data_IF_342583397378
#
_entry.id   IF_342583397378
#
_cell.length_a   1.000
_cell.length_b   1.000
_cell.length_c   1.000
_cell.angle_alpha   90.00
_cell.angle_beta   90.00
_cell.angle_gamma   90.00
#
_symmetry.space_group_name_H-M   'P 1'
#
loop_
_entity.id
_entity.type
_entity.pdbx_description
1 polymer ?
#
# COMPACT_ATOMS: atom_id res chain seq x y z
N UNK A 1 -15.40 10.76 12.60
CA UNK A 1 -15.71 9.79 11.79
C UNK A 1 -15.50 8.04 12.51
N UNK A 2 -16.28 7.32 12.22
CA UNK A 2 -16.26 5.78 12.64
C UNK A 2 -15.00 5.16 12.20
N UNK A 3 -14.50 4.62 12.42
CA UNK A 3 -13.25 3.54 12.80
C UNK A 3 -13.35 3.08 11.62
N UNK A 4 -12.40 2.14 10.87
CA UNK A 4 -12.38 0.99 9.82
C UNK A 4 -13.24 -0.20 10.78
N UNK A 5 -13.81 -0.76 9.81
CA UNK A 5 -14.36 -2.22 10.83
C UNK A 5 -13.85 -3.50 11.34
N UNK A 6 -12.36 -3.47 10.38
CA UNK A 6 -10.96 -4.46 10.72
C UNK A 6 -9.65 -3.24 10.58
N UNK A 7 -8.36 -3.46 10.89
CA UNK A 7 -7.32 -2.67 10.72
C UNK A 7 -7.45 -1.19 10.91
N UNK A 8 -8.51 -0.87 12.13
CA UNK A 8 -9.08 0.38 12.61
C UNK A 8 -7.55 1.29 13.23
N UNK A 9 -6.64 0.06 13.98
CA UNK A 9 -4.93 0.90 14.37
C UNK A 9 -3.92 0.57 13.72
N UNK A 10 -3.39 1.57 12.89
CA UNK A 10 -2.32 2.08 12.13
C UNK A 10 -1.60 3.31 11.71
N UNK A 11 -1.12 3.48 11.14
CA UNK A 11 0.12 3.85 10.99
C UNK A 11 0.52 4.63 9.50
N UNK A 12 0.66 5.67 8.62
CA UNK A 12 0.88 5.50 7.14
C UNK A 12 1.84 6.55 6.77
N UNK A 13 2.44 6.42 5.55
CA UNK A 13 3.42 7.31 5.21
C UNK A 13 4.04 7.50 3.34
N UNK A 14 4.49 8.17 2.90
CA UNK A 14 4.22 8.95 1.51
C UNK A 14 5.52 8.17 1.44
N UNK A 15 5.65 7.56 -0.16
CA UNK A 15 6.98 7.28 -0.75
C UNK A 15 7.07 7.13 -1.94
N UNK A 16 7.70 6.63 -2.73
CA UNK A 16 7.43 6.38 -3.92
C UNK A 16 8.18 4.94 -4.44
N UNK A 17 7.58 4.34 -5.92
CA UNK A 17 7.73 3.10 -6.08
C UNK A 17 8.69 3.40 -7.54
N UNK A 18 9.70 2.51 -8.11
CA UNK A 18 10.10 2.64 -9.15
C UNK A 18 10.67 1.08 -9.62
N UNK A 19 10.37 0.17 -10.86
CA UNK A 19 10.62 -1.35 -11.13
C UNK A 19 12.06 -0.95 -11.36
N UNK A 20 12.76 -2.24 -11.34
CA UNK A 20 13.47 -2.12 -11.82
C UNK A 20 14.04 -2.44 -13.13
N UNK A 21 13.16 -2.73 -13.94
CA UNK A 21 13.25 -3.34 -15.41
C UNK A 21 12.21 -2.82 -16.01
N UNK A 22 11.56 -2.87 -17.02
CA UNK A 22 10.22 -2.77 -17.68
C UNK A 22 9.33 -4.55 -17.82
N UNK A 23 8.75 -4.34 -17.73
CA UNK A 23 7.86 -5.98 -17.51
C UNK A 23 6.92 -5.80 -18.60
N UNK A 24 6.95 -5.09 -19.58
CA UNK A 24 6.05 -5.16 -21.03
C UNK A 24 5.59 -5.90 -21.38
N UNK A 25 6.58 -7.03 -21.23
CA UNK A 25 6.52 -8.51 -21.86
C UNK A 25 5.64 -9.44 -20.76
N UNK A 26 4.98 -8.54 -19.70
CA UNK A 26 4.32 -9.75 -18.87
C UNK A 26 3.07 -8.92 -18.35
N UNK A 27 3.17 -7.48 -18.41
CA UNK A 27 1.88 -7.11 -18.51
C UNK A 27 1.89 -5.53 -19.02
N UNK A 28 0.67 -4.71 -18.96
CA UNK A 28 0.63 -3.53 -19.83
C UNK A 28 0.29 -2.01 -18.67
N UNK A 29 0.62 -2.76 -17.40
CA UNK A 29 0.59 -2.04 -16.54
C UNK A 29 1.65 -0.45 -16.50
N UNK A 30 1.28 0.26 -16.72
CA UNK A 30 2.00 1.48 -16.90
C UNK A 30 3.14 1.66 -16.06
N UNK A 31 2.69 1.65 -14.52
CA UNK A 31 3.82 2.17 -13.48
C UNK A 31 5.05 1.30 -13.47
N UNK A 32 5.03 -0.31 -14.42
CA UNK A 32 5.86 -1.15 -14.30
C UNK A 32 6.79 -1.47 -15.41
N UNK A 33 6.46 0.12 -16.42
CA UNK A 33 6.41 -0.01 -18.14
C UNK A 33 8.19 0.00 -18.59
N UNK A 34 8.71 0.88 -17.32
CA UNK A 34 10.39 1.51 -17.27
C UNK A 34 10.79 1.63 -15.94
N UNK A 35 12.25 1.40 -16.43
CA UNK A 35 12.67 1.44 -15.10
C UNK A 35 13.27 3.18 -14.39
N UNK A 36 13.18 4.22 -14.89
CA UNK A 36 12.88 5.05 -14.54
C UNK A 36 11.60 5.90 -14.63
N UNK A 37 10.84 5.17 -14.45
CA UNK A 37 9.28 5.66 -14.16
C UNK A 37 9.20 5.36 -12.75
N UNK A 38 8.91 6.85 -11.68
CA UNK A 38 8.78 6.68 -10.22
C UNK A 38 6.96 7.20 -10.45
N UNK A 39 6.58 6.22 -9.17
CA UNK A 39 5.03 6.13 -8.98
C UNK A 39 5.08 6.93 -7.69
N UNK A 40 4.20 7.57 -7.14
CA UNK A 40 4.08 7.96 -5.95
C UNK A 40 3.73 7.15 -5.37
N UNK A 41 3.60 6.49 -3.98
CA UNK A 41 2.97 5.33 -2.89
C UNK A 41 2.58 6.44 -1.63
N UNK A 42 1.35 6.23 -1.32
CA UNK A 42 0.77 5.96 0.06
C UNK A 42 0.83 4.51 0.84
N UNK A 43 1.24 4.51 1.90
CA UNK A 43 1.68 2.94 2.53
C UNK A 43 1.15 3.27 3.71
N UNK A 44 0.16 2.33 4.44
CA UNK A 44 -0.49 2.12 5.58
C UNK A 44 -0.51 0.70 5.83
N UNK A 45 0.44 0.73 7.68
CA UNK A 45 0.18 -0.48 7.90
C UNK A 45 -0.40 -0.01 9.31
N UNK A 46 -1.21 -1.97 9.98
CA UNK A 46 -2.29 -1.75 10.76
C UNK A 46 -2.13 -3.15 11.78
N UNK A 47 -2.44 -3.12 12.37
CA UNK A 47 -3.29 -4.81 13.19
C UNK A 47 -4.23 -5.06 12.30
N UNK A 48 -4.97 -5.86 13.05
CA UNK A 48 -6.43 -6.55 12.48
C UNK A 48 -7.59 -5.88 13.54
N UNK A 49 -7.17 -6.57 14.61
CA UNK A 49 -8.70 -7.21 15.57
C UNK A 49 -8.72 -5.71 16.63
N UNK A 50 -7.80 -4.91 16.78
CA UNK A 50 -7.76 -3.83 17.73
C UNK A 50 -8.70 -2.79 17.21
N UNK A 51 -8.87 -1.72 18.11
CA UNK A 51 -9.63 -0.57 17.36
C UNK A 51 -8.50 0.66 17.34
N UNK A 52 -8.66 1.93 16.68
CA UNK A 52 -7.77 2.64 16.70
C UNK A 52 -6.73 3.28 17.72
N UNK A 53 -6.85 3.18 18.86
CA UNK A 53 -6.46 3.25 20.35
C UNK A 53 -6.04 2.42 21.09
N UNK A 54 -5.61 1.00 20.22
CA UNK A 54 -4.79 -0.09 20.69
C UNK A 54 -3.38 0.11 20.93
N UNK A 55 -3.20 -0.61 20.83
CA UNK A 55 -1.56 -0.68 21.09
C UNK A 55 -0.79 -1.76 19.96
N UNK A 56 0.38 -1.75 19.59
CA UNK A 56 0.78 -1.24 18.21
C UNK A 56 1.87 -3.02 18.44
N UNK A 57 2.49 -2.95 19.65
CA UNK A 57 3.30 -4.57 19.92
C UNK A 57 2.34 -5.78 20.25
N UNK A 58 1.41 -5.84 19.66
CA UNK A 58 -0.11 -7.02 20.08
C UNK A 58 0.41 -8.11 19.24
N UNK A 59 -0.01 -9.54 19.58
CA UNK A 59 0.28 -10.24 18.83
C UNK A 59 -1.28 -10.79 17.97
N UNK A 60 -0.92 -10.46 16.56
CA UNK A 60 -1.89 -9.87 15.41
C UNK A 60 -1.74 -10.17 14.46
N UNK A 61 -2.51 -10.60 13.18
CA UNK A 61 -1.58 -10.09 11.85
C UNK A 61 -1.61 -8.53 11.56
N UNK A 62 -0.60 -8.64 10.80
CA UNK A 62 -0.28 -6.88 10.11
C UNK A 62 -1.02 -6.72 8.91
N UNK A 63 -1.55 -5.74 8.49
CA UNK A 63 -1.89 -5.51 7.23
C UNK A 63 -0.76 -4.25 6.34
N UNK A 64 -0.60 -4.37 5.25
CA UNK A 64 -0.26 -3.92 4.32
C UNK A 64 -0.22 -3.41 3.61
N UNK A 65 -1.04 -1.98 3.14
CA UNK A 65 -1.72 -1.83 2.20
C UNK A 65 -0.91 -0.71 1.01
N UNK A 66 -0.54 -0.40 0.33
CA UNK A 66 0.18 0.76 -0.93
C UNK A 66 -1.15 1.00 -1.79
N UNK A 67 -1.46 2.61 -1.87
CA UNK A 67 -1.74 2.82 -2.65
C UNK A 67 -0.71 3.08 -3.87
N UNK A 68 -0.79 2.91 -5.14
CA UNK A 68 -0.06 3.48 -6.36
C UNK A 68 -0.79 4.75 -6.99
N UNK A 69 -0.21 5.64 -6.91
CA UNK A 69 -0.98 7.10 -7.49
C UNK A 69 -0.28 7.24 -9.33
N UNK A 70 -1.05 5.75 -10.10
CA UNK A 70 -0.09 5.42 -11.65
C UNK A 70 -0.81 6.86 -12.46
N UNK A 71 -0.70 6.83 -13.81
CA UNK A 71 -0.46 7.61 -14.52
C UNK A 71 -2.12 7.39 -15.29
N UNK A 72 -2.14 5.94 -15.37
CA UNK A 72 -3.42 5.44 -15.53
C UNK A 72 -4.70 4.81 -14.52
N UNK A 73 -4.49 5.49 -13.55
CA UNK A 73 -4.97 5.51 -12.68
C UNK A 73 -4.81 4.60 -11.39
N UNK A 74 -5.32 5.02 -10.01
CA UNK A 74 -5.09 4.49 -8.78
C UNK A 74 -4.97 2.82 -8.95
N UNK A 75 -3.83 2.06 -8.02
CA UNK A 75 -4.12 1.09 -8.15
C UNK A 75 -3.76 0.68 -6.57
N UNK A 76 -4.25 -0.06 -5.95
CA UNK A 76 -4.55 -0.16 -4.43
C UNK A 76 -3.79 -2.23 -4.40
N UNK A 77 -2.91 -2.27 -3.90
CA UNK A 77 -2.25 -3.28 -3.16
C UNK A 77 -2.66 -3.92 -1.98
N UNK A 78 -3.59 -4.34 -1.66
CA UNK A 78 -4.03 -4.70 -0.37
C UNK A 78 -3.72 -6.01 0.33
N UNK A 79 -2.53 -5.74 1.32
CA UNK A 79 -2.05 -7.38 1.10
C UNK A 79 -1.56 -7.51 2.94
N UNK A 80 -1.58 -8.52 3.77
CA UNK A 80 -1.03 -8.84 4.84
C UNK A 80 0.51 -9.01 5.19
#
# INVERSE_FOLDING_TARGET
>A
IPERIVHARGSAAHGYFQPYKSLAALTKADFLSSADKITPVFVRFSTVQGGAGSADTVRDIRGFATKFYTDEGIFDLVGN
#
